data_IF_576537552286
#
_entry.id   IF_576537552286
#
_cell.length_a   1.000
_cell.length_b   1.000
_cell.length_c   1.000
_cell.angle_alpha   90.00
_cell.angle_beta   90.00
_cell.angle_gamma   90.00
#
_symmetry.space_group_name_H-M   'P 1'
#
loop_
_entity.id
_entity.type
_entity.pdbx_description
1 polymer ?
#
# COMPACT_ATOMS: atom_id res chain seq x y z
N UNK A 1 12.12 -10.29 -25.47
CA UNK A 1 12.12 -8.98 -25.79
C UNK A 1 12.75 -7.81 -24.94
N UNK A 2 14.09 -7.63 -24.86
CA UNK A 2 15.17 -6.88 -24.09
C UNK A 2 13.95 -5.35 -23.67
N UNK A 3 13.64 -5.01 -22.60
CA UNK A 3 12.71 -3.99 -22.18
C UNK A 3 13.76 -2.75 -22.26
N UNK A 4 13.33 -1.76 -23.51
CA UNK A 4 14.13 -0.59 -23.78
C UNK A 4 14.20 0.05 -22.32
N UNK A 5 15.37 0.81 -22.50
CA UNK A 5 15.25 1.70 -20.94
C UNK A 5 14.33 2.57 -21.05
N UNK A 6 13.47 2.99 -21.90
CA UNK A 6 12.34 3.77 -22.12
C UNK A 6 11.02 3.45 -21.02
N UNK A 7 11.12 2.06 -21.61
CA UNK A 7 10.09 0.89 -20.56
C UNK A 7 9.85 1.36 -19.21
N UNK A 8 11.44 0.85 -18.33
CA UNK A 8 11.48 1.09 -17.56
C UNK A 8 11.06 2.59 -16.66
N UNK A 9 11.87 3.79 -17.20
CA UNK A 9 11.33 4.76 -16.45
C UNK A 9 9.96 4.86 -17.00
N UNK A 10 9.21 4.67 -17.83
CA UNK A 10 7.95 4.91 -18.54
C UNK A 10 7.18 4.04 -16.96
N UNK A 11 7.35 2.56 -17.07
CA UNK A 11 7.03 2.24 -15.94
C UNK A 11 7.06 1.98 -14.63
N UNK A 12 8.23 2.56 -14.05
CA UNK A 12 8.62 3.18 -12.89
C UNK A 12 7.57 4.82 -12.59
N UNK A 13 7.80 5.54 -13.08
CA UNK A 13 6.93 6.78 -13.32
C UNK A 13 5.27 6.41 -13.25
N UNK A 14 4.46 5.24 -14.06
CA UNK A 14 3.37 4.95 -14.01
C UNK A 14 3.27 4.37 -12.66
N UNK A 15 4.25 3.33 -11.99
CA UNK A 15 4.11 2.67 -10.66
C UNK A 15 4.27 4.09 -9.52
N UNK A 16 4.83 4.86 -9.79
CA UNK A 16 4.61 6.14 -8.61
C UNK A 16 3.42 6.92 -8.91
N UNK A 17 2.84 7.29 -10.20
CA UNK A 17 1.70 7.57 -10.03
C UNK A 17 0.48 7.71 -9.94
N UNK A 18 0.60 6.14 -10.18
CA UNK A 18 -0.71 5.84 -9.84
C UNK A 18 -1.11 5.00 -8.22
N UNK A 19 0.27 4.69 -7.31
CA UNK A 19 0.52 4.52 -5.90
C UNK A 19 0.21 5.88 -5.42
N UNK A 20 0.39 6.91 -5.61
CA UNK A 20 -0.41 8.29 -5.27
C UNK A 20 -1.33 8.55 -5.41
N UNK A 21 -2.19 8.31 -6.86
CA UNK A 21 -3.31 8.71 -7.07
C UNK A 21 -4.47 7.23 -6.49
N UNK A 22 -4.04 6.26 -6.30
CA UNK A 22 -4.74 5.28 -5.84
C UNK A 22 -4.86 5.27 -3.86
N UNK A 23 -3.66 5.79 -3.26
CA UNK A 23 -4.22 6.59 -1.70
C UNK A 23 -4.91 7.47 -1.59
N UNK A 24 -4.40 8.56 -2.61
CA UNK A 24 -5.94 9.87 -2.22
C UNK A 24 -6.74 9.15 -2.44
N UNK A 25 -7.55 8.73 -4.01
CA UNK A 25 -8.93 7.62 -3.57
C UNK A 25 -9.23 7.28 -2.62
N UNK A 26 -8.70 6.05 -2.10
CA UNK A 26 -9.30 5.23 -0.99
C UNK A 26 -9.24 6.16 0.26
N UNK A 27 -8.40 6.65 0.39
CA UNK A 27 -8.25 6.95 2.10
C UNK A 27 -8.48 8.59 1.89
N UNK A 28 -9.61 9.17 2.05
CA UNK A 28 -10.47 10.06 2.23
C UNK A 28 -9.67 10.73 4.25
N UNK A 29 -9.17 11.64 4.22
CA UNK A 29 -8.89 11.35 5.76
C UNK A 29 -9.88 12.14 6.80
N UNK A 30 -10.85 13.24 6.10
CA UNK A 30 -12.01 13.68 6.57
C UNK A 30 -13.18 12.53 6.67
N UNK A 31 -13.94 11.57 6.20
CA UNK A 31 -14.50 10.45 6.45
C UNK A 31 -13.66 9.77 7.20
N UNK A 32 -12.03 9.10 7.58
CA UNK A 32 -11.52 8.43 8.21
C UNK A 32 -12.00 9.37 9.79
N UNK A 33 -11.37 10.13 9.94
CA UNK A 33 -11.40 10.94 10.93
C UNK A 33 -12.90 11.25 12.01
N UNK A 34 -13.56 11.33 11.25
CA UNK A 34 -15.38 11.12 10.90
C UNK A 34 -15.82 9.36 11.45
N UNK A 35 -15.09 8.71 11.12
CA UNK A 35 -15.77 7.38 11.33
C UNK A 35 -14.97 7.07 13.07
N UNK A 36 -13.69 7.38 13.51
CA UNK A 36 -13.12 7.35 14.45
C UNK A 36 -14.11 7.95 15.51
N UNK A 37 -14.09 9.06 15.55
CA UNK A 37 -15.07 9.72 16.06
C UNK A 37 -16.49 9.46 16.61
N UNK A 38 -16.94 8.83 15.05
CA UNK A 38 -18.75 8.15 15.74
C UNK A 38 -18.50 7.09 16.17
N UNK A 39 -17.02 6.20 16.50
CA UNK A 39 -16.91 5.39 16.92
C UNK A 39 -16.29 5.21 18.54
N UNK A 40 -16.51 6.73 18.75
CA UNK A 40 -15.98 6.93 20.17
C UNK A 40 -14.63 6.94 20.48
N UNK A 41 -14.04 6.39 19.35
CA UNK A 41 -12.21 6.62 19.50
C UNK A 41 -11.95 8.23 19.46
N UNK A 42 -10.41 8.76 19.71
CA UNK A 42 -9.87 9.88 19.00
C UNK A 42 -8.06 9.13 19.62
N UNK A 43 -7.62 10.07 18.74
CA UNK A 43 -6.30 10.27 18.76
C UNK A 43 -5.92 10.92 19.95
N UNK A 44 -4.91 10.40 20.83
CA UNK A 44 -4.47 10.90 22.38
C UNK A 44 -3.22 12.19 21.51
N UNK A 45 -3.59 12.93 22.64
CA UNK A 45 -2.52 14.39 21.85
C UNK A 45 -3.25 15.48 21.04
N UNK A 46 -4.53 14.94 20.42
CA UNK A 46 -5.11 15.71 19.24
C UNK A 46 -6.78 15.53 19.21
N UNK A 47 -6.86 17.04 19.07
CA UNK A 47 -8.37 17.67 19.12
C UNK A 47 -9.01 16.62 18.38
N UNK A 48 -10.45 16.05 18.73
CA UNK A 48 -11.25 15.56 17.22
C UNK A 48 -11.87 16.64 16.67
N UNK A 49 -11.72 15.71 15.30
CA UNK A 49 -12.34 16.71 14.01
C UNK A 49 -11.57 17.06 13.05
N UNK A 50 -10.98 18.39 12.82
CA UNK A 50 -10.41 19.04 11.61
C UNK A 50 -8.70 18.40 12.44
N UNK A 51 -8.32 18.87 13.21
CA UNK A 51 -7.06 18.21 14.18
C UNK A 51 -6.58 17.18 13.87
N UNK A 52 -7.81 15.93 13.64
CA UNK A 52 -6.88 15.03 13.44
C UNK A 52 -7.15 14.36 11.79
N UNK A 53 -7.76 15.54 10.95
CA UNK A 53 -8.18 15.37 9.85
C UNK A 53 -6.38 15.78 9.18
N UNK A 54 -6.20 16.63 9.71
CA UNK A 54 -4.60 17.56 9.11
C UNK A 54 -3.65 16.50 9.54
N UNK A 55 -3.22 15.75 11.08
CA UNK A 55 -3.11 14.69 11.14
C UNK A 55 -2.85 13.65 10.45
N UNK A 56 -3.84 13.00 9.96
CA UNK A 56 -3.93 11.97 9.07
C UNK A 56 -3.60 12.37 7.68
N UNK A 57 -3.92 13.34 7.12
CA UNK A 57 -3.21 13.95 5.93
C UNK A 57 -1.46 14.09 5.89
N UNK A 58 -1.08 14.43 6.64
CA UNK A 58 0.25 14.91 7.25
C UNK A 58 0.94 13.14 7.20
N UNK A 59 0.34 12.01 8.01
CA UNK A 59 1.33 11.14 8.21
C UNK A 59 0.72 10.76 6.76
N UNK A 60 -0.14 10.31 5.79
CA UNK A 60 -0.27 9.67 4.81
C UNK A 60 0.28 10.55 3.72
N UNK A 61 0.75 11.45 3.39
CA UNK A 61 1.61 12.24 2.88
C UNK A 61 2.83 12.26 2.84
N UNK A 62 3.54 11.68 4.21
CA UNK A 62 4.82 10.65 4.45
C UNK A 62 5.21 9.45 4.25
N UNK A 63 3.88 8.91 4.28
CA UNK A 63 3.89 7.01 4.34
C UNK A 63 3.98 7.13 2.91
N UNK A 64 3.41 7.74 2.10
CA UNK A 64 3.22 7.60 0.72
C UNK A 64 3.84 7.77 -0.45
N UNK A 65 5.30 8.70 0.31
CA UNK A 65 6.78 9.24 -0.93
C UNK A 65 7.05 8.26 -0.40
N UNK A 66 8.00 7.52 0.47
CA UNK A 66 8.74 6.28 0.66
C UNK A 66 8.08 5.39 -0.35
N UNK A 67 7.05 4.77 0.33
CA UNK A 67 6.30 3.92 -0.04
C UNK A 67 6.26 3.61 -1.81
N UNK A 68 5.80 4.77 -2.04
CA UNK A 68 5.67 4.58 -4.15
C UNK A 68 7.14 4.44 -4.33
N UNK A 69 8.30 4.89 -4.04
CA UNK A 69 9.35 4.68 -4.12
C UNK A 69 9.71 3.54 -4.53
N UNK A 70 9.50 2.64 -3.57
CA UNK A 70 9.97 1.06 -3.22
C UNK A 70 9.38 0.59 -3.61
N UNK A 71 7.77 0.82 -4.06
CA UNK A 71 7.17 0.14 -4.69
C UNK A 71 7.43 0.05 -6.36
N UNK A 72 7.97 1.19 -6.70
CA UNK A 72 8.59 1.42 -8.12
C UNK A 72 10.08 0.64 -8.68
N UNK A 73 10.75 0.85 -7.45
CA UNK A 73 12.25 -0.07 -7.18
C UNK A 73 11.89 -1.47 -7.54
N UNK A 74 10.86 -2.00 -6.88
CA UNK A 74 10.37 -3.61 -6.76
C UNK A 74 10.16 -4.12 -7.82
N UNK A 75 9.00 -2.85 -8.89
CA UNK A 75 8.80 -3.20 -10.05
C UNK A 75 9.64 -3.22 -11.02
N UNK A 76 10.57 -2.34 -11.38
CA UNK A 76 11.42 -2.46 -12.08
C UNK A 76 13.20 -3.59 -12.10
N UNK A 77 13.14 -3.56 -10.54
CA UNK A 77 14.30 -4.77 -10.32
C UNK A 77 14.18 -5.83 -11.29
N UNK A 78 13.69 -6.68 -11.43
CA UNK A 78 13.09 -7.87 -12.28
C UNK A 78 13.76 -7.20 -14.15
N UNK A 79 12.80 -5.94 -14.33
CA UNK A 79 13.62 -5.61 -15.51
C UNK A 79 14.59 -5.13 -15.84
N UNK A 80 15.63 -4.76 -15.01
CA UNK A 80 17.38 -4.24 -15.17
C UNK A 80 18.02 -5.41 -15.05
N UNK A 81 17.67 -6.35 -14.35
CA UNK A 81 18.11 -8.07 -13.96
C UNK A 81 18.02 -8.52 -15.39
N UNK A 82 17.39 -8.63 -16.22
CA UNK A 82 17.04 -9.25 -17.02
C UNK A 82 17.66 -8.29 -18.37
N UNK A 83 18.05 -7.12 -18.44
CA UNK A 83 18.51 -6.95 -19.26
C UNK A 83 20.05 -6.47 -18.81
N UNK A 84 20.39 -6.61 -17.52
CA UNK A 84 22.26 -6.81 -17.64
C UNK A 84 22.61 -8.61 -17.72
N UNK A 85 22.15 -9.19 -17.68
CA UNK A 85 22.19 -10.78 -17.84
C UNK A 85 21.63 -11.56 -18.77
N UNK A 86 20.94 -11.13 -20.01
CA UNK A 86 20.50 -11.22 -21.06
C UNK A 86 19.68 -13.09 -20.81
N UNK A 87 19.26 -12.97 -19.70
CA UNK A 87 18.14 -13.86 -19.39
C UNK A 87 16.83 -13.70 -19.80
N UNK A 88 15.86 -14.31 -20.13
CA UNK A 88 14.23 -13.80 -20.32
C UNK A 88 13.88 -14.21 -18.62
N UNK A 89 13.34 -13.59 -17.91
CA UNK A 89 12.66 -13.40 -16.64
C UNK A 89 11.47 -13.93 -17.24
N UNK A 90 10.97 -15.39 -16.69
CA UNK A 90 9.71 -15.83 -16.65
C UNK A 90 8.65 -14.94 -15.88
N UNK A 91 9.30 -14.51 -14.58
CA UNK A 91 8.15 -13.41 -13.93
C UNK A 91 8.92 -11.95 -14.07
N UNK A 92 7.49 -11.29 -14.47
CA UNK A 92 7.83 -9.39 -14.25
C UNK A 92 7.63 -9.38 -12.86
N UNK A 93 8.08 -7.96 -12.99
CA UNK A 93 8.06 -7.16 -11.37
C UNK A 93 6.69 -6.38 -11.08
N UNK A 94 5.46 -6.88 -12.03
CA UNK A 94 4.15 -6.50 -11.77
C UNK A 94 3.77 -8.03 -11.13
N UNK A 95 4.26 -9.07 -11.56
CA UNK A 95 3.48 -10.41 -11.02
C UNK A 95 4.21 -10.37 -9.91
N UNK A 96 5.20 -10.14 -9.27
CA UNK A 96 6.01 -10.01 -7.67
C UNK A 96 4.65 -9.22 -7.09
N UNK A 97 4.82 -8.11 -7.24
CA UNK A 97 4.03 -7.29 -6.70
C UNK A 97 2.39 -7.84 -6.07
N UNK A 98 1.80 -7.90 -7.47
CA UNK A 98 0.58 -8.82 -7.50
C UNK A 98 0.46 -10.21 -6.29
N UNK A 99 1.42 -11.16 -6.60
CA UNK A 99 1.43 -12.25 -5.85
C UNK A 99 2.09 -11.58 -4.46
N UNK A 100 2.27 -10.79 -4.03
CA UNK A 100 3.04 -10.50 -2.48
C UNK A 100 1.75 -9.40 -1.76
N UNK A 101 0.91 -8.59 -3.15
CA UNK A 101 -0.26 -7.90 -2.45
C UNK A 101 -1.77 -9.13 -2.18
N UNK A 102 -1.67 -10.02 -3.21
CA UNK A 102 -2.64 -11.10 -2.52
C UNK A 102 -2.21 -11.72 -1.53
N UNK A 103 -0.62 -12.71 -1.49
CA UNK A 103 -0.36 -13.36 0.08
C UNK A 103 -0.58 -12.21 1.31
N UNK A 104 -0.34 -10.58 1.14
CA UNK A 104 -1.07 -10.10 2.61
C UNK A 104 -2.50 -10.19 2.74
N UNK A 105 -3.16 -10.11 1.49
CA UNK A 105 -4.49 -9.46 1.43
C UNK A 105 -5.23 -11.15 2.58
N UNK A 106 -4.53 -12.52 1.60
CA UNK A 106 -4.84 -13.56 2.09
C UNK A 106 -4.40 -14.03 4.16
N UNK A 107 -3.44 -13.23 4.60
CA UNK A 107 -3.04 -12.98 5.56
C UNK A 107 -3.78 -12.39 6.55
N UNK A 108 -4.36 -11.44 5.75
CA UNK A 108 -5.11 -10.39 6.58
C UNK A 108 -6.54 -10.92 6.66
N UNK A 109 -7.08 -11.78 5.72
CA UNK A 109 -8.68 -12.53 5.81
C UNK A 109 -8.11 -13.64 7.18
N UNK A 110 -7.43 -14.47 6.74
CA UNK A 110 -6.93 -15.62 8.37
C UNK A 110 -6.74 -14.90 9.60
N UNK A 111 -5.70 -14.12 9.75
CA UNK A 111 -6.45 -12.80 11.35
C UNK A 111 -7.47 -12.30 11.53
N UNK A 112 -8.43 -11.92 10.45
CA UNK A 112 -9.65 -11.77 10.78
C UNK A 112 -10.50 -12.54 11.21
N UNK A 113 -10.25 -13.84 10.15
CA UNK A 113 -11.19 -15.12 10.77
C UNK A 113 -11.17 -15.38 12.21
N UNK A 114 -9.45 -15.65 12.47
CA UNK A 114 -8.65 -16.04 13.78
C UNK A 114 -9.43 -15.18 14.84
N UNK A 115 -9.44 -13.83 15.00
CA UNK A 115 -9.83 -12.76 15.65
C UNK A 115 -11.03 -13.51 16.42
N UNK A 116 -12.66 -13.85 15.32
CA UNK A 116 -13.83 -14.18 15.54
C UNK A 116 -13.85 -15.44 16.32
N UNK A 117 -12.84 -15.94 15.81
CA UNK A 117 -12.78 -17.36 17.15
C UNK A 117 -12.23 -16.60 18.51
N UNK A 118 -11.56 -16.26 18.29
CA UNK A 118 -10.88 -16.09 19.80
C UNK A 118 -11.77 -15.20 20.85
N UNK A 119 -12.98 -14.55 19.86
CA UNK A 119 -13.57 -13.76 20.91
C UNK A 119 -15.23 -15.08 21.69
N UNK A 120 -15.36 -16.42 20.89
CA UNK A 120 -16.04 -16.88 21.68
C UNK A 120 -14.92 -17.81 22.81
N UNK A 121 -14.41 -17.32 23.14
CA UNK A 121 -13.81 -18.01 24.31
C UNK A 121 -13.77 -17.54 25.14
N UNK A 122 -13.95 -15.89 25.92
CA UNK A 122 -13.93 -14.86 26.75
C UNK A 122 -15.11 -14.35 27.34
N UNK A 123 -16.42 -14.92 26.46
CA UNK A 123 -17.49 -14.63 26.77
C UNK A 123 -18.29 -15.94 27.04
N UNK A 124 -17.66 -16.71 28.35
CA UNK A 124 -18.73 -17.41 28.86
C UNK A 124 -19.10 -17.32 30.37
#
# INVERSE_FOLDING_TARGET
FAPTWWYIVILGVLVVFFTYFYTAIQFDPEKQAELIQRQGGFIPGIRPGRATVRHLEHVLSRITLPGSLYLAFVAIAPSIMGTMWDITVGLSGISILIVAGVALETMKQIESQLLMRNYEGFLS
#
